data_IF_613454432157
#
_entry.id   IF_613454432157
#
_cell.length_a   1.000
_cell.length_b   1.000
_cell.length_c   1.000
_cell.angle_alpha   90.00
_cell.angle_beta   90.00
_cell.angle_gamma   90.00
#
_symmetry.space_group_name_H-M   'P 1'
#
loop_
_entity.id
_entity.type
_entity.pdbx_description
1 polymer ?
#
# COMPACT_ATOMS: atom_id res chain seq x y z
N UNK A 1 25.82 -19.73 -8.86
CA UNK A 1 24.19 -19.75 -8.18
C UNK A 1 23.90 -18.84 -8.04
N UNK A 2 22.83 -17.60 -8.66
CA UNK A 2 22.52 -16.48 -7.63
C UNK A 2 21.16 -17.52 -6.72
N UNK A 3 21.22 -17.43 -5.60
CA UNK A 3 19.80 -17.67 -4.70
C UNK A 3 18.84 -16.86 -5.34
N UNK A 4 18.04 -17.29 -5.53
CA UNK A 4 16.98 -16.56 -5.61
C UNK A 4 16.22 -15.64 -4.36
N UNK A 5 16.61 -14.48 -4.19
CA UNK A 5 16.55 -13.57 -3.11
C UNK A 5 14.86 -13.49 -3.06
N UNK A 6 13.99 -14.19 -2.16
CA UNK A 6 12.57 -14.14 -1.55
C UNK A 6 12.21 -13.84 -0.35
N UNK A 7 11.52 -12.78 0.12
CA UNK A 7 10.47 -12.05 0.51
C UNK A 7 9.13 -12.80 0.77
N UNK A 8 8.90 -13.58 1.90
CA UNK A 8 7.60 -14.16 2.24
C UNK A 8 6.33 -13.18 3.07
N UNK A 9 5.64 -13.00 2.19
CA UNK A 9 4.53 -11.92 2.55
C UNK A 9 3.20 -12.51 3.47
N UNK A 10 3.07 -12.45 4.54
CA UNK A 10 1.65 -12.93 5.30
C UNK A 10 0.50 -11.77 4.91
N UNK A 11 -0.73 -12.19 4.63
CA UNK A 11 -1.48 -11.15 4.35
C UNK A 11 -2.96 -11.93 4.49
N UNK A 12 -4.02 -10.83 4.86
CA UNK A 12 -5.43 -11.65 5.06
C UNK A 12 -5.97 -11.11 3.77
N UNK A 13 -6.58 -12.63 3.33
CA UNK A 13 -7.49 -12.63 2.08
C UNK A 13 -9.29 -12.80 2.54
N UNK A 14 -9.97 -11.72 1.58
CA UNK A 14 -11.45 -11.94 2.25
C UNK A 14 -11.69 -13.18 1.40
N UNK A 15 -12.26 -14.21 1.67
CA UNK A 15 -12.87 -15.25 0.82
C UNK A 15 -14.15 -14.71 0.78
N UNK A 16 -14.78 -14.74 -0.32
CA UNK A 16 -16.16 -14.73 -1.21
C UNK A 16 -16.85 -16.21 -0.87
N UNK A 17 -17.91 -16.20 0.56
CA UNK A 17 -18.34 -17.48 0.48
C UNK A 17 -19.82 -16.98 -0.47
N UNK A 18 -19.46 -17.84 -1.50
CA UNK A 18 -20.98 -17.79 -1.97
C UNK A 18 -22.04 -18.48 -1.54
N UNK A 19 -22.83 -17.61 -1.40
CA UNK A 19 -24.26 -17.47 -0.52
C UNK A 19 -25.59 -18.06 -1.31
N UNK A 20 -25.57 -19.28 -1.17
CA UNK A 20 -26.74 -19.60 -1.34
C UNK A 20 -27.86 -20.26 -0.57
N UNK A 21 -28.30 -19.29 0.33
CA UNK A 21 -29.92 -19.34 0.26
C UNK A 21 -30.55 -18.31 0.80
N UNK A 22 -31.70 -18.13 0.25
CA UNK A 22 -32.94 -17.30 0.43
C UNK A 22 -33.10 -17.05 2.11
N UNK A 23 -32.91 -15.71 2.67
CA UNK A 23 -33.35 -15.63 4.01
C UNK A 23 -32.36 -15.93 5.21
N UNK A 24 -31.76 -15.16 5.98
CA UNK A 24 -31.10 -15.27 7.31
C UNK A 24 -29.83 -14.84 7.03
N UNK A 25 -29.54 -13.78 7.87
CA UNK A 25 -28.33 -13.19 8.65
C UNK A 25 -27.33 -13.00 7.86
N UNK A 26 -26.38 -12.04 7.89
CA UNK A 26 -25.16 -11.08 7.37
C UNK A 26 -24.17 -12.11 6.90
N UNK A 27 -23.91 -12.73 6.31
CA UNK A 27 -23.07 -13.83 6.19
C UNK A 27 -21.53 -12.62 6.66
N UNK A 28 -20.75 -13.11 7.40
CA UNK A 28 -19.51 -12.45 8.09
C UNK A 28 -18.75 -13.46 7.15
N UNK A 29 -17.83 -12.24 6.19
CA UNK A 29 -17.12 -12.49 5.80
C UNK A 29 -15.84 -13.27 6.37
N UNK A 30 -15.55 -14.27 5.96
CA UNK A 30 -14.38 -15.44 6.23
C UNK A 30 -12.84 -14.69 5.75
N UNK A 31 -12.31 -14.28 6.85
CA UNK A 31 -10.87 -13.98 6.75
C UNK A 31 -10.34 -14.93 6.65
N UNK A 32 -9.20 -15.02 5.52
CA UNK A 32 -8.10 -16.24 5.43
C UNK A 32 -6.78 -15.88 5.50
N UNK A 33 -5.77 -16.19 6.42
CA UNK A 33 -4.32 -15.69 6.01
C UNK A 33 -3.61 -17.04 4.84
N UNK A 34 -2.96 -15.93 3.95
CA UNK A 34 -1.94 -16.73 3.25
C UNK A 34 -0.89 -16.08 3.23
N UNK A 35 -0.02 -17.09 3.21
CA UNK A 35 1.75 -16.93 3.23
C UNK A 35 1.86 -17.46 1.50
N UNK A 36 2.53 -16.18 0.84
CA UNK A 36 3.32 -16.20 -0.42
C UNK A 36 4.84 -15.73 0.01
N UNK A 37 6.15 -16.30 -0.88
CA UNK A 37 6.72 -16.33 -0.69
C UNK A 37 6.84 -15.55 -2.49
N UNK A 38 7.50 -14.34 -2.69
CA UNK A 38 7.71 -13.61 -3.93
C UNK A 38 9.33 -13.07 -3.67
N UNK A 39 9.71 -13.44 -5.20
CA UNK A 39 11.09 -12.97 -5.86
C UNK A 39 11.18 -11.36 -5.33
N UNK A 40 12.19 -11.09 -4.86
CA UNK A 40 12.58 -9.62 -4.56
C UNK A 40 12.43 -8.93 -5.80
N UNK A 41 13.09 -8.88 -6.65
CA UNK A 41 12.74 -8.83 -7.95
C UNK A 41 11.48 -8.20 -8.76
N UNK A 42 10.57 -9.27 -8.22
CA UNK A 42 9.14 -9.10 -8.39
C UNK A 42 8.67 -8.18 -7.47
N UNK A 43 8.68 -8.19 -5.72
CA UNK A 43 8.67 -7.05 -5.52
C UNK A 43 9.13 -5.55 -5.80
N UNK A 44 10.18 -5.39 -6.12
CA UNK A 44 11.19 -4.61 -5.94
C UNK A 44 10.19 -3.94 -7.38
N UNK A 45 9.76 -4.48 -8.66
CA UNK A 45 9.44 -3.88 -10.03
C UNK A 45 7.97 -3.26 -9.20
N UNK A 46 7.00 -4.31 -8.60
CA UNK A 46 6.00 -3.72 -7.93
C UNK A 46 6.02 -2.26 -6.88
N UNK A 47 6.94 -2.27 -6.57
CA UNK A 47 7.17 -1.10 -5.34
C UNK A 47 7.31 -0.06 -6.31
N UNK A 48 8.25 -0.17 -7.55
CA UNK A 48 8.85 1.32 -8.34
C UNK A 48 7.52 1.82 -8.94
N UNK A 49 6.94 0.75 -9.58
CA UNK A 49 5.21 1.11 -10.34
C UNK A 49 4.75 1.78 -9.61
N UNK A 50 4.18 1.47 -8.00
CA UNK A 50 3.03 2.14 -7.37
C UNK A 50 4.36 3.35 -7.12
N UNK A 51 5.49 3.67 -6.59
CA UNK A 51 6.23 4.83 -5.96
C UNK A 51 6.06 6.09 -7.37
N UNK A 52 6.19 5.40 -8.72
CA UNK A 52 5.81 5.95 -9.85
C UNK A 52 4.58 6.53 -10.07
N UNK A 53 3.22 5.31 -9.75
CA UNK A 53 2.03 5.91 -9.72
C UNK A 53 2.06 7.30 -8.79
N UNK A 54 2.35 7.47 -7.37
CA UNK A 54 2.14 8.06 -6.51
C UNK A 54 3.05 9.72 -7.00
N UNK A 55 4.61 9.55 -7.56
CA UNK A 55 5.30 10.96 -8.00
C UNK A 55 4.32 11.56 -9.38
N UNK A 56 3.36 11.05 -10.02
CA UNK A 56 2.56 11.34 -11.00
C UNK A 56 1.52 12.51 -10.05
N UNK A 57 0.76 11.88 -9.02
CA UNK A 57 -0.12 12.07 -8.70
C UNK A 57 0.11 13.35 -7.59
N UNK A 58 1.24 13.23 -6.95
CA UNK A 58 2.17 14.36 -6.23
C UNK A 58 2.82 15.37 -6.63
N UNK A 59 3.32 15.08 -8.16
CA UNK A 59 3.67 16.34 -8.60
C UNK A 59 2.69 17.90 -9.13
N UNK A 60 2.05 18.13 -8.31
CA UNK A 60 1.45 19.07 -8.01
C UNK A 60 2.10 20.42 -8.19
N UNK A 61 1.64 21.06 -9.21
CA UNK A 61 2.51 22.52 -10.12
C UNK A 61 2.04 23.68 -8.46
N UNK A 62 1.11 23.99 -8.30
CA UNK A 62 1.43 24.82 -6.66
C UNK A 62 0.81 23.64 -5.69
N UNK A 63 2.22 23.68 -5.13
CA UNK A 63 2.47 22.98 -3.72
C UNK A 63 2.13 24.16 -2.50
N UNK A 64 1.98 25.25 -2.70
CA UNK A 64 1.59 26.48 -1.57
C UNK A 64 0.08 27.22 -2.45
N UNK A 65 -0.42 27.29 -1.13
CA UNK A 65 -1.53 27.87 -1.19
C UNK A 65 -1.74 28.98 0.02
N UNK A 66 -1.37 30.31 -0.57
CA UNK A 66 -1.22 31.28 0.09
C UNK A 66 0.29 31.06 1.19
N UNK A 67 0.47 31.34 2.50
CA UNK A 67 1.45 31.56 3.03
C UNK A 67 1.56 30.26 3.70
N UNK A 68 1.10 29.08 3.10
CA UNK A 68 0.85 27.65 3.33
C UNK A 68 1.82 26.75 2.48
N UNK A 69 3.09 26.23 2.90
CA UNK A 69 3.63 25.14 1.29
C UNK A 69 3.17 24.04 2.51
N UNK A 70 3.39 22.69 1.05
CA UNK A 70 3.89 21.36 1.29
C UNK A 70 4.71 20.74 2.25
N UNK A 71 4.71 20.86 3.24
CA UNK A 71 6.18 20.05 3.85
C UNK A 71 6.41 18.74 3.90
N UNK A 72 5.35 17.52 4.43
CA UNK A 72 5.52 16.53 4.91
C UNK A 72 4.21 15.80 4.08
N UNK A 73 3.84 14.43 3.27
CA UNK A 73 3.23 13.44 3.21
C UNK A 73 3.09 12.12 3.78
N UNK A 74 1.87 12.19 4.26
CA UNK A 74 1.72 10.67 5.20
C UNK A 74 0.83 10.38 4.86
N UNK A 75 1.35 8.79 3.88
CA UNK A 75 0.35 7.94 3.48
C UNK A 75 0.39 6.12 4.11
N UNK A 76 -0.64 5.86 4.43
CA UNK A 76 -0.55 4.46 4.86
C UNK A 76 -0.96 3.65 3.34
N UNK A 77 -0.32 2.46 3.29
CA UNK A 77 -0.24 1.37 2.38
C UNK A 77 0.03 -0.30 2.96
N UNK A 78 -0.74 -1.21 2.01
CA UNK A 78 -1.38 -2.38 2.10
C UNK A 78 0.02 -3.03 1.08
N UNK A 79 0.34 -4.10 1.43
CA UNK A 79 0.70 -5.16 0.69
C UNK A 79 -0.21 -5.97 0.60
N UNK A 80 -0.69 -6.13 -0.62
CA UNK A 80 -1.51 -7.98 -0.70
C UNK A 80 -0.31 -9.16 -0.67
N UNK A 81 -1.24 -10.12 -0.59
CA UNK A 81 -0.71 -11.48 -0.64
C UNK A 81 0.02 -11.90 -1.95
N UNK A 82 -0.38 -10.86 -3.09
CA UNK A 82 0.58 -11.06 -4.15
C UNK A 82 1.59 -9.78 -4.41
N UNK A 83 2.24 -9.49 -3.53
CA UNK A 83 2.81 -8.54 -2.84
C UNK A 83 2.84 -6.71 -3.88
N UNK A 84 1.02 -6.44 -4.52
CA UNK A 84 0.66 -5.51 -5.01
C UNK A 84 0.54 -4.57 -3.81
N UNK A 85 1.42 -3.49 -3.54
CA UNK A 85 1.23 -1.90 -3.04
C UNK A 85 -0.36 -1.17 -3.33
N UNK A 86 -1.39 -1.15 -2.70
CA UNK A 86 -1.77 -0.28 -2.68
C UNK A 86 -2.28 1.22 -1.43
N UNK A 87 -3.04 2.11 -1.97
CA UNK A 87 -3.12 3.22 -0.78
C UNK A 87 -4.47 2.88 -0.28
N UNK A 88 -4.57 2.66 1.08
CA UNK A 88 -5.20 2.80 2.40
C UNK A 88 -6.18 4.08 2.20
N UNK A 89 -7.50 3.78 2.01
CA UNK A 89 -8.31 4.83 2.08
C UNK A 89 -8.68 5.69 3.65
N UNK A 90 -9.72 6.81 3.76
CA UNK A 90 -9.88 7.27 5.18
C UNK A 90 -11.14 6.13 5.18
N UNK A 91 -11.19 5.60 6.54
CA UNK A 91 -11.96 4.93 7.50
C UNK A 91 -11.76 3.68 6.76
N UNK A 92 -11.31 3.26 6.43
CA UNK A 92 -10.61 1.72 6.26
C UNK A 92 -9.08 1.34 7.49
N UNK A 93 -10.11 1.08 8.90
CA UNK A 93 -9.49 0.87 9.78
C UNK A 93 -8.32 -0.40 9.66
N UNK A 94 -6.89 0.34 9.40
CA UNK A 94 -5.75 -0.54 9.17
C UNK A 94 -5.72 -2.01 10.58
N UNK A 95 -6.79 -2.90 10.53
CA UNK A 95 -7.02 -4.25 11.08
C UNK A 95 -6.36 -5.04 10.28
N UNK A 96 -5.67 -4.71 9.21
CA UNK A 96 -5.10 -5.64 8.34
C UNK A 96 -3.65 -5.39 8.39
N UNK A 97 -2.95 -6.87 8.78
CA UNK A 97 -1.71 -6.80 9.55
C UNK A 97 -0.81 -6.69 8.36
N UNK A 98 -0.84 -5.74 7.29
CA UNK A 98 -0.31 -5.59 6.61
C UNK A 98 0.18 -3.89 5.97
N UNK A 99 -0.49 -3.15 6.35
CA UNK A 99 -0.18 -1.68 6.67
C UNK A 99 1.14 -0.99 6.83
N UNK A 100 1.93 -0.47 6.02
CA UNK A 100 2.81 0.38 5.87
C UNK A 100 2.15 1.89 5.73
N UNK A 101 3.76 2.73 6.91
CA UNK A 101 3.30 4.58 6.58
C UNK A 101 4.40 4.25 6.00
N UNK A 102 4.39 5.47 5.23
CA UNK A 102 5.41 6.20 4.10
C UNK A 102 5.22 7.60 4.93
N UNK A 103 6.53 7.92 4.74
CA UNK A 103 6.35 9.69 5.63
C UNK A 103 7.49 10.29 4.22
N UNK A 104 6.92 10.98 3.25
CA UNK A 104 8.06 11.94 2.34
C UNK A 104 7.96 13.47 2.65
N UNK A 105 9.09 13.43 3.18
CA UNK A 105 9.33 15.05 3.07
C UNK A 105 9.84 16.09 2.23
N UNK A 106 9.70 17.42 1.80
CA UNK A 106 10.20 18.11 0.97
C UNK A 106 11.59 17.78 1.31
N UNK A 107 12.56 17.61 -0.12
CA UNK A 107 13.84 18.13 0.01
C UNK A 107 14.52 19.38 0.33
N UNK A 108 14.78 19.70 1.67
CA UNK A 108 15.06 20.76 1.93
C UNK A 108 16.33 21.41 0.92
N UNK A 109 15.99 22.93 -0.06
CA UNK A 109 17.02 23.07 -0.39
C UNK A 109 17.84 22.58 -0.01
N UNK A 110 19.27 22.47 -0.54
CA UNK A 110 20.44 22.61 -0.41
C UNK A 110 20.51 24.47 -1.02
N UNK A 111 20.60 24.97 -0.37
CA UNK A 111 21.04 26.63 0.22
C UNK A 111 22.53 26.17 -0.30
N UNK A 112 23.07 26.66 -1.45
CA UNK A 112 24.19 27.07 -1.37
C UNK A 112 24.48 28.23 -1.46
N UNK A 113 25.15 28.84 0.09
CA UNK A 113 25.19 30.40 -0.22
C UNK A 113 26.72 30.39 -1.01
#
# INVERSE_FOLDING_TARGET
MDETETITIVATETAQSKSLTRGGVGEAAIRQTVEKSLSVEALSASFNSFINGLRKVLNVEQAAVGDLVLDEIVFSVEIGANGEFKLLGTGVSAAANSSLTFTLRRKEGTQKE
#
